data_IF_054973270966
#
_entry.id   IF_054973270966
#
_cell.length_a   1.000
_cell.length_b   1.000
_cell.length_c   1.000
_cell.angle_alpha   90.00
_cell.angle_beta   90.00
_cell.angle_gamma   90.00
#
_symmetry.space_group_name_H-M   'P 1'
#
loop_
_entity.id
_entity.type
_entity.pdbx_description
1 polymer ?
#
# COMPACT_ATOMS: atom_id res chain seq x y z
N UNK A 1 -0.37 37.09 -29.53
CA UNK A 1 -0.55 37.11 -28.10
C UNK A 1 -2.04 36.78 -28.10
N UNK A 2 -2.21 35.73 -26.58
CA UNK A 2 -3.36 35.52 -26.31
C UNK A 2 -4.79 36.54 -26.44
N UNK A 3 -5.99 36.63 -26.28
CA UNK A 3 -6.49 35.14 -25.49
C UNK A 3 -7.67 35.45 -25.89
N UNK A 4 -8.64 34.32 -25.18
CA UNK A 4 -10.25 34.32 -26.09
C UNK A 4 -11.07 34.81 -24.27
N UNK A 5 -12.24 35.40 -24.48
CA UNK A 5 -13.51 35.05 -23.74
C UNK A 5 -15.31 35.39 -24.73
N UNK A 6 -15.62 35.41 -24.26
CA UNK A 6 -17.31 35.54 -24.59
C UNK A 6 -17.69 34.34 -25.09
N UNK A 7 -18.77 33.66 -24.45
CA UNK A 7 -20.17 33.77 -24.31
C UNK A 7 -21.44 33.51 -25.02
N UNK A 8 -21.64 32.16 -25.07
CA UNK A 8 -23.50 31.84 -25.38
C UNK A 8 -23.73 31.78 -27.25
N UNK A 9 -24.51 30.89 -27.06
CA UNK A 9 -24.99 31.15 -28.49
C UNK A 9 -24.68 29.41 -29.83
N UNK A 10 -26.16 28.41 -29.38
CA UNK A 10 -26.09 27.65 -30.76
C UNK A 10 -26.42 28.16 -31.53
N UNK A 11 -25.78 27.25 -32.84
CA UNK A 11 -26.20 27.67 -34.43
C UNK A 11 -25.51 26.17 -35.10
N UNK A 12 -26.92 25.74 -35.59
CA UNK A 12 -26.43 24.03 -36.65
C UNK A 12 -26.45 24.95 -37.77
N UNK A 13 -25.17 24.30 -39.21
CA UNK A 13 -25.84 23.50 -40.08
C UNK A 13 -24.38 23.57 -41.14
N UNK A 14 -24.37 22.32 -42.01
CA UNK A 14 -24.05 21.85 -43.33
C UNK A 14 -22.55 22.66 -43.76
N UNK A 15 -21.37 21.39 -44.34
CA UNK A 15 -21.45 20.38 -44.59
C UNK A 15 -19.65 21.09 -45.64
N UNK A 16 -19.07 20.77 -46.41
CA UNK A 16 -18.73 19.05 -46.89
C UNK A 16 -17.66 18.92 -47.42
N UNK A 17 -17.02 17.97 -47.26
CA UNK A 17 -15.97 16.95 -47.80
C UNK A 17 -14.07 17.39 -47.86
N UNK A 18 -13.70 16.49 -47.64
CA UNK A 18 -13.49 15.38 -47.85
C UNK A 18 -12.53 14.43 -47.30
N UNK A 19 -12.08 13.00 -46.68
CA UNK A 19 -11.32 11.63 -46.76
C UNK A 19 -11.62 10.58 -45.52
N UNK A 20 -11.47 10.04 -46.25
CA UNK A 20 -11.87 8.58 -45.14
C UNK A 20 -12.85 8.19 -44.23
N UNK A 21 -13.97 7.51 -45.15
CA UNK A 21 -14.26 6.33 -43.75
C UNK A 21 -13.75 5.10 -43.32
N UNK A 22 -13.63 4.56 -42.59
CA UNK A 22 -14.23 3.46 -42.16
C UNK A 22 -14.36 3.48 -40.50
N UNK A 23 -15.26 3.92 -40.23
CA UNK A 23 -15.11 3.47 -37.99
C UNK A 23 -15.93 1.99 -38.21
N UNK A 24 -15.53 1.59 -37.39
CA UNK A 24 -16.27 0.83 -36.27
C UNK A 24 -16.20 0.73 -34.68
N UNK A 25 -17.04 1.29 -33.90
CA UNK A 25 -17.18 1.66 -32.39
C UNK A 25 -17.42 0.29 -32.04
N UNK A 26 -16.54 -0.41 -31.61
CA UNK A 26 -16.39 -1.65 -30.58
C UNK A 26 -17.53 -1.51 -29.34
N UNK A 27 -18.56 -2.46 -30.15
CA UNK A 27 -20.03 -2.65 -28.68
C UNK A 27 -19.38 -3.56 -28.09
N UNK A 28 -19.48 -3.08 -26.31
CA UNK A 28 -18.97 -4.03 -24.94
C UNK A 28 -19.57 -5.46 -25.60
N UNK A 29 -20.30 -6.27 -26.55
CA UNK A 29 -20.35 -7.69 -26.67
C UNK A 29 -18.97 -7.90 -27.48
N UNK A 30 -17.97 -7.42 -28.15
CA UNK A 30 -17.08 -7.51 -28.67
C UNK A 30 -16.29 -7.65 -27.84
N UNK A 31 -15.81 -6.85 -26.72
CA UNK A 31 -14.96 -6.57 -25.51
C UNK A 31 -15.05 -8.00 -25.21
N UNK A 32 -16.29 -8.62 -25.13
CA UNK A 32 -16.47 -9.69 -24.43
C UNK A 32 -15.45 -10.85 -25.26
N UNK A 33 -15.70 -10.61 -26.45
CA UNK A 33 -15.52 -11.56 -26.84
C UNK A 33 -13.43 -12.49 -27.34
N UNK A 34 -12.53 -11.23 -26.77
CA UNK A 34 -11.35 -11.26 -26.68
C UNK A 34 -10.90 -11.61 -25.25
N UNK A 35 -11.92 -11.70 -24.52
CA UNK A 35 -11.71 -12.68 -23.35
C UNK A 35 -11.39 -14.27 -23.36
N UNK A 36 -12.22 -14.42 -24.49
CA UNK A 36 -12.59 -16.04 -24.18
C UNK A 36 -11.32 -16.93 -25.20
N UNK A 37 -10.46 -16.41 -26.30
CA UNK A 37 -9.79 -16.92 -26.49
C UNK A 37 -8.27 -17.15 -25.60
N UNK A 38 -7.89 -16.99 -24.69
CA UNK A 38 -7.00 -16.70 -23.97
C UNK A 38 -7.18 -17.77 -22.36
N UNK A 39 -8.40 -18.37 -22.21
CA UNK A 39 -8.32 -19.76 -21.06
C UNK A 39 -7.84 -21.29 -21.48
N UNK A 40 -7.08 -21.50 -20.81
CA UNK A 40 -6.24 -23.14 -20.69
C UNK A 40 -7.80 -24.00 -20.49
N UNK A 41 -8.06 -25.26 -20.92
CA UNK A 41 -8.80 -26.03 -20.85
C UNK A 41 -8.89 -26.50 -19.38
N UNK A 42 -9.70 -26.02 -18.28
CA UNK A 42 -10.27 -26.63 -17.06
C UNK A 42 -10.99 -27.55 -16.86
N UNK A 43 -10.75 -28.68 -17.00
CA UNK A 43 -12.13 -29.85 -16.86
C UNK A 43 -12.81 -29.53 -15.61
N UNK A 44 -14.10 -29.40 -15.73
CA UNK A 44 -15.20 -29.39 -14.91
C UNK A 44 -15.21 -30.78 -13.61
N UNK A 45 -14.98 -30.69 -12.37
CA UNK A 45 -15.19 -31.62 -11.96
C UNK A 45 -16.10 -31.16 -10.19
N UNK A 46 -17.41 -31.31 -10.37
CA UNK A 46 -18.48 -31.13 -9.38
C UNK A 46 -18.31 -31.77 -7.82
N UNK A 47 -18.13 -30.94 -7.05
CA UNK A 47 -19.06 -30.99 -5.86
C UNK A 47 -18.83 -30.06 -4.98
N UNK A 48 -19.86 -29.49 -3.87
CA UNK A 48 -19.89 -28.04 -3.38
C UNK A 48 -19.30 -28.08 -2.10
N UNK A 49 -18.69 -27.55 -1.77
CA UNK A 49 -18.64 -26.81 -0.64
C UNK A 49 -18.43 -25.20 -0.18
N UNK A 50 -19.15 -24.52 0.51
CA UNK A 50 -19.45 -23.06 0.81
C UNK A 50 -18.07 -21.54 0.43
N UNK A 51 -18.38 -21.32 -0.30
CA UNK A 51 -17.98 -19.72 -0.87
C UNK A 51 -16.44 -19.23 -0.22
N UNK A 52 -14.98 -19.95 -0.95
CA UNK A 52 -14.43 -19.23 -1.13
C UNK A 52 -14.05 -19.05 -2.84
N UNK A 53 -14.35 -17.40 -3.10
CA UNK A 53 -14.22 -17.34 -4.36
C UNK A 53 -12.09 -17.63 -4.32
N UNK A 54 -11.64 -18.52 -4.69
CA UNK A 54 -10.34 -18.93 -5.32
C UNK A 54 -9.68 -18.00 -5.75
N UNK A 55 -8.82 -17.22 -5.36
CA UNK A 55 -7.97 -16.02 -6.01
C UNK A 55 -6.26 -16.15 -6.53
N UNK A 56 -7.49 -17.40 -7.59
CA UNK A 56 -6.54 -18.00 -8.23
C UNK A 56 -5.91 -16.61 -9.76
N UNK A 57 -6.51 -15.74 -9.43
CA UNK A 57 -6.09 -14.62 -10.92
C UNK A 57 -5.49 -13.16 -9.89
N UNK A 58 -5.12 -13.14 -9.23
CA UNK A 58 -4.22 -11.98 -8.40
C UNK A 58 -2.91 -12.06 -8.66
N UNK A 59 -2.17 -13.49 -9.15
CA UNK A 59 -0.73 -13.12 -9.81
C UNK A 59 -0.04 -12.68 -7.98
N UNK A 60 -0.91 -13.26 -6.86
CA UNK A 60 -0.17 -12.96 -5.78
C UNK A 60 0.26 -14.52 -5.48
N UNK A 61 1.77 -14.60 -4.97
CA UNK A 61 2.16 -16.15 -5.05
C UNK A 61 2.21 -16.77 -3.48
N UNK A 62 1.79 -18.43 -3.54
CA UNK A 62 1.46 -19.01 -2.16
C UNK A 62 1.78 -18.28 -1.28
N UNK A 63 1.15 -17.89 -0.45
CA UNK A 63 1.23 -17.54 0.86
C UNK A 63 0.21 -16.05 1.37
N UNK A 64 -0.17 -15.27 0.17
CA UNK A 64 -1.05 -13.99 0.54
C UNK A 64 -2.85 -14.63 0.38
N UNK A 65 -3.65 -14.05 1.10
CA UNK A 65 -4.80 -14.30 1.09
C UNK A 65 -5.73 -12.77 1.19
N UNK A 66 -6.23 -12.44 0.06
CA UNK A 66 -6.94 -11.39 -0.44
C UNK A 66 -8.44 -11.82 0.49
N UNK A 67 -8.70 -10.37 1.51
CA UNK A 67 -10.43 -10.45 2.19
C UNK A 67 -10.87 -8.88 2.03
N UNK A 68 -11.76 -9.13 0.94
CA UNK A 68 -12.33 -7.29 1.06
C UNK A 68 -10.88 -6.56 0.41
N UNK A 69 -11.09 -5.36 1.51
CA UNK A 69 -9.40 -4.56 1.06
C UNK A 69 -8.01 -5.16 1.66
N UNK A 70 -8.30 -6.01 2.32
CA UNK A 70 -7.10 -6.55 3.13
C UNK A 70 -6.20 -7.71 2.46
N UNK A 71 -5.18 -7.38 3.05
CA UNK A 71 -3.83 -8.84 1.84
C UNK A 71 -3.12 -8.76 3.31
N UNK A 72 -3.28 -10.21 3.33
CA UNK A 72 -2.59 -10.98 4.58
C UNK A 72 -1.57 -11.94 3.74
N UNK A 73 -0.05 -11.93 4.26
CA UNK A 73 0.50 -12.46 3.34
C UNK A 73 1.33 -13.34 5.14
N UNK A 74 1.72 -14.92 4.98
CA UNK A 74 2.54 -15.63 5.88
C UNK A 74 3.85 -14.90 4.66
N UNK A 75 4.94 -14.24 5.27
CA UNK A 75 6.46 -13.66 4.87
C UNK A 75 5.82 -13.14 3.75
N UNK A 76 7.03 -12.26 3.69
CA UNK A 76 7.25 -11.32 2.42
C UNK A 76 7.00 -11.82 1.04
N UNK A 77 6.56 -10.95 0.18
CA UNK A 77 6.16 -11.43 -0.82
C UNK A 77 6.53 -10.40 -1.58
N UNK A 78 7.22 -10.62 -3.02
CA UNK A 78 6.94 -9.63 -3.96
C UNK A 78 5.33 -9.46 -4.36
N UNK A 79 5.15 -8.00 -3.98
CA UNK A 79 3.86 -7.85 -4.55
C UNK A 79 3.63 -7.23 -6.27
N UNK A 80 2.41 -8.14 -6.54
CA UNK A 80 2.41 -7.66 -8.07
C UNK A 80 2.39 -6.59 -8.55
N UNK A 81 3.27 -5.70 -9.49
CA UNK A 81 3.21 -4.24 -9.58
C UNK A 81 1.58 -3.79 -9.83
N UNK A 82 0.39 -4.29 -10.41
CA UNK A 82 -0.61 -4.35 -10.35
C UNK A 82 -1.70 -4.37 -8.94
N UNK A 83 -1.28 -4.95 -7.79
CA UNK A 83 -1.86 -4.80 -6.63
C UNK A 83 -3.05 -3.74 -6.39
N UNK A 84 -2.02 -2.07 -7.04
CA UNK A 84 -2.95 -1.44 -6.28
C UNK A 84 -4.34 -0.98 -7.11
N UNK A 85 -4.80 -1.81 -7.94
CA UNK A 85 -5.89 -1.76 -9.02
C UNK A 85 -7.12 -2.75 -7.99
N UNK A 86 -6.15 -3.63 -6.77
CA UNK A 86 -7.11 -4.33 -5.68
C UNK A 86 -7.74 -3.80 -4.33
N UNK A 87 -7.42 -2.32 -4.56
CA UNK A 87 -8.24 -1.34 -3.58
C UNK A 87 -7.65 -2.04 -2.56
N UNK A 88 -6.22 -2.45 -2.06
CA UNK A 88 -5.57 -2.59 -0.99
C UNK A 88 -5.29 -1.61 0.13
N UNK A 89 -5.81 -1.30 0.70
CA UNK A 89 -5.41 -0.64 1.99
C UNK A 89 -5.15 -1.06 3.41
N UNK A 90 -5.57 -2.29 3.61
CA UNK A 90 -4.83 -3.16 4.92
C UNK A 90 -3.84 -4.26 4.88
N UNK A 91 -2.62 -3.81 4.65
CA UNK A 91 -1.55 -5.29 4.47
C UNK A 91 -0.98 -5.61 6.24
N UNK A 92 -1.52 -6.98 6.20
CA UNK A 92 -0.89 -7.52 7.49
C UNK A 92 -0.10 -8.65 6.86
N UNK A 93 1.55 -8.50 7.59
CA UNK A 93 2.65 -9.00 7.23
C UNK A 93 2.38 -10.48 8.59
N UNK A 94 2.55 -11.61 8.57
CA UNK A 94 2.69 -12.01 9.55
C UNK A 94 4.04 -13.51 9.08
N UNK A 95 4.70 -13.97 10.47
CA UNK A 95 5.94 -14.95 10.12
C UNK A 95 6.84 -14.97 8.83
N UNK A 96 7.27 -13.89 9.07
CA UNK A 96 8.14 -13.73 7.91
C UNK A 96 9.47 -14.34 7.89
N UNK A 97 10.56 -14.61 7.33
CA UNK A 97 11.85 -15.28 7.51
C UNK A 97 12.77 -14.42 7.02
N UNK A 98 12.32 -13.42 6.17
CA UNK A 98 13.15 -12.22 5.76
C UNK A 98 14.09 -11.19 7.00
N UNK A 99 14.49 -10.82 7.13
CA UNK A 99 15.82 -10.19 7.78
C UNK A 99 15.68 -8.47 7.83
N UNK A 100 15.22 -8.28 6.31
CA UNK A 100 15.03 -6.78 5.94
C UNK A 100 13.73 -6.15 5.51
N UNK A 101 13.05 -5.28 5.71
CA UNK A 101 12.27 -4.41 4.59
C UNK A 101 12.98 -3.71 3.89
N UNK A 102 12.52 -3.31 2.62
CA UNK A 102 12.90 -2.21 2.11
C UNK A 102 11.46 -1.46 1.31
N UNK A 103 11.41 -0.25 0.97
CA UNK A 103 10.81 0.85 0.28
C UNK A 103 10.04 0.47 -0.76
N UNK A 104 10.82 -0.59 -1.38
CA UNK A 104 10.13 -1.96 -2.76
C UNK A 104 8.91 -2.45 -2.57
N UNK A 105 8.76 -2.92 -1.08
CA UNK A 105 7.77 -3.24 -0.44
C UNK A 105 6.41 -2.54 -0.37
N UNK A 106 7.11 -1.38 -0.50
CA UNK A 106 5.51 -0.34 0.01
C UNK A 106 5.10 -0.01 -1.39
N UNK A 107 6.16 -0.22 -2.17
CA UNK A 107 5.65 0.69 -3.89
C UNK A 107 4.06 0.64 -4.36
N UNK A 108 3.97 -0.68 -4.29
CA UNK A 108 2.49 -0.93 -5.20
C UNK A 108 1.56 -0.60 -4.03
N UNK A 109 1.57 -0.55 -2.65
CA UNK A 109 0.60 0.54 -2.15
C UNK A 109 0.88 1.46 -1.36
N UNK A 110 1.60 2.34 -1.47
CA UNK A 110 2.06 3.73 -0.96
C UNK A 110 1.06 4.70 -0.92
N UNK A 111 0.07 4.66 -1.80
CA UNK A 111 -0.64 5.59 -1.57
C UNK A 111 -2.57 5.38 -1.74
N UNK A 112 -2.49 3.88 -1.40
CA UNK A 112 -3.67 3.56 -0.80
C UNK A 112 -3.70 2.96 0.74
N UNK A 113 -2.77 3.16 0.91
CA UNK A 113 -2.18 1.98 2.60
C UNK A 113 -2.42 2.56 3.56
N UNK A 114 -3.63 2.35 4.10
CA UNK A 114 -4.24 2.85 5.63
C UNK A 114 -3.48 2.15 6.58
N UNK A 115 -3.45 0.53 6.49
CA UNK A 115 -3.03 -0.08 7.64
C UNK A 115 -1.82 -0.72 7.11
N UNK A 116 -0.78 -0.75 7.98
CA UNK A 116 0.46 -1.88 7.75
C UNK A 116 0.64 -2.33 8.49
N UNK A 117 0.85 -3.47 9.13
CA UNK A 117 0.91 -4.47 10.42
C UNK A 117 2.13 -5.89 9.65
N UNK A 118 3.04 -5.41 10.40
CA UNK A 118 3.90 -6.56 10.71
C UNK A 118 3.89 -7.19 11.92
N UNK A 119 3.81 -8.47 12.16
CA UNK A 119 3.87 -8.68 13.22
C UNK A 119 4.42 -10.51 13.70
N UNK A 120 4.77 -11.14 14.94
CA UNK A 120 5.62 -11.99 14.86
C UNK A 120 6.27 -12.57 13.95
N UNK A 121 7.73 -11.11 13.41
CA UNK A 121 8.93 -11.93 12.84
C UNK A 121 10.10 -12.01 13.12
N UNK A 122 10.47 -13.05 13.65
CA UNK A 122 11.49 -12.88 14.83
C UNK A 122 12.71 -12.97 13.85
N UNK A 123 12.82 -12.85 12.26
CA UNK A 123 13.82 -12.87 11.63
C UNK A 123 14.02 -11.46 11.28
N UNK A 124 13.42 -10.42 11.63
CA UNK A 124 13.17 -9.05 10.81
C UNK A 124 14.07 -8.68 11.83
N UNK A 125 14.99 -7.97 11.01
CA UNK A 125 16.07 -7.09 12.09
C UNK A 125 16.09 -5.77 11.42
N UNK A 126 16.26 -5.44 10.28
CA UNK A 126 16.51 -3.99 9.68
C UNK A 126 15.21 -3.70 8.90
N UNK A 127 15.06 -2.49 8.76
CA UNK A 127 14.42 -1.60 8.04
C UNK A 127 14.83 -0.61 7.41
N UNK A 128 15.02 -0.52 6.16
CA UNK A 128 15.45 0.39 5.25
C UNK A 128 15.26 1.85 5.58
N UNK A 129 16.49 2.43 5.58
CA UNK A 129 15.61 4.45 5.84
C UNK A 129 14.93 4.56 5.14
N UNK A 130 14.90 4.23 3.68
CA UNK A 130 13.82 4.55 2.65
C UNK A 130 12.14 4.45 2.79
N UNK A 131 12.01 3.16 4.04
CA UNK A 131 10.40 2.70 3.69
C UNK A 131 9.46 3.72 4.43
N UNK A 132 10.25 4.70 5.44
CA UNK A 132 9.19 5.28 6.55
C UNK A 132 9.44 6.85 5.56
N UNK A 133 10.58 6.96 4.16
CA UNK A 133 10.33 8.37 3.77
C UNK A 133 9.60 8.12 2.66
N UNK A 134 8.93 7.66 1.85
CA UNK A 134 7.35 7.19 0.96
C UNK A 134 6.36 8.72 1.47
N UNK A 135 5.90 9.31 0.27
CA UNK A 135 4.69 9.80 0.90
C UNK A 135 3.81 9.14 0.29
N UNK A 136 3.05 8.64 2.17
CA UNK A 136 1.84 7.46 2.02
C UNK A 136 0.54 8.66 2.94
N UNK A 137 -0.01 9.42 1.53
CA UNK A 137 -1.19 9.93 2.23
C UNK A 137 -2.34 9.55 3.17
N UNK A 138 -2.66 7.76 3.04
CA UNK A 138 -3.74 7.21 3.36
C UNK A 138 -2.99 6.88 4.91
N UNK A 139 -1.98 6.64 5.05
CA UNK A 139 -1.48 6.00 6.16
C UNK A 139 -2.19 6.40 7.28
N UNK A 140 -2.55 5.49 8.50
CA UNK A 140 -3.25 5.74 9.56
C UNK A 140 -2.62 4.99 10.84
N UNK A 141 -2.48 3.52 10.41
CA UNK A 141 -2.28 2.57 11.34
C UNK A 141 -0.50 1.96 11.16
N UNK A 142 0.26 2.47 11.63
CA UNK A 142 1.54 1.47 12.06
C UNK A 142 2.06 0.55 12.95
N UNK A 143 1.90 -0.93 12.76
CA UNK A 143 2.08 -1.71 13.51
C UNK A 143 3.32 -2.66 13.29
N UNK A 144 4.54 -2.29 14.15
CA UNK A 144 5.71 -3.58 13.97
C UNK A 144 6.12 -3.77 15.11
N UNK A 145 5.41 -5.16 15.13
CA UNK A 145 5.80 -5.59 17.04
C UNK A 145 5.71 -7.11 16.73
N UNK A 146 6.77 -7.72 18.30
CA UNK A 146 7.16 -9.22 18.13
C UNK A 146 8.14 -9.38 17.26
N UNK A 147 9.71 -8.49 16.94
CA UNK A 147 10.81 -8.47 15.91
C UNK A 147 12.01 -8.43 16.39
N UNK A 148 12.70 -8.81 15.58
CA UNK A 148 13.93 -8.59 16.22
C UNK A 148 14.70 -7.13 16.02
N UNK A 149 13.40 -6.27 15.48
CA UNK A 149 14.07 -4.77 15.24
C UNK A 149 15.11 -4.09 16.18
N UNK A 150 16.27 -3.96 15.95
CA UNK A 150 16.65 -3.33 17.24
C UNK A 150 17.37 -1.42 16.61
N UNK A 151 17.44 -1.56 15.39
CA UNK A 151 17.38 0.05 14.81
C UNK A 151 16.16 0.61 14.26
N UNK A 152 15.96 1.86 14.19
CA UNK A 152 14.95 2.66 13.53
C UNK A 152 15.64 3.17 12.57
N UNK A 153 14.27 3.40 11.99
CA UNK A 153 14.55 3.87 10.10
C UNK A 153 13.94 5.17 10.58
N UNK A 154 14.22 6.19 9.73
CA UNK A 154 13.56 7.77 10.13
C UNK A 154 12.54 7.88 9.57
N UNK A 155 10.97 7.92 10.96
CA UNK A 155 9.95 8.30 10.63
C UNK A 155 9.77 9.67 9.33
N UNK A 156 9.52 9.93 8.50
CA UNK A 156 9.51 10.99 7.71
C UNK A 156 8.03 11.25 7.45
N UNK A 157 7.02 10.95 8.25
CA UNK A 157 5.78 10.59 7.91
C UNK A 157 4.95 12.04 8.17
N UNK A 158 5.65 12.73 9.13
CA UNK A 158 4.64 14.34 9.12
C UNK A 158 4.36 15.05 8.40
N UNK A 159 5.16 14.95 6.85
CA UNK A 159 4.81 15.65 5.92
C UNK A 159 3.77 14.98 5.27
N UNK A 160 2.99 13.96 5.62
CA UNK A 160 1.88 13.71 4.99
C UNK A 160 1.13 14.48 5.16
N UNK A 161 -0.72 15.03 4.24
CA UNK A 161 -1.52 15.49 4.87
C UNK A 161 -2.55 15.05 5.95
N UNK A 162 -1.98 13.68 6.31
CA UNK A 162 -2.75 13.18 7.60
C UNK A 162 -2.11 12.80 8.85
N UNK A 163 -2.87 12.81 9.76
CA UNK A 163 -2.29 12.46 11.07
C UNK A 163 -2.42 11.02 11.14
N UNK A 164 -1.39 10.24 11.90
CA UNK A 164 -1.19 9.15 11.83
C UNK A 164 -2.61 8.95 13.69
N UNK A 165 -2.91 7.56 13.46
CA UNK A 165 -3.77 7.65 14.86
C UNK A 165 -3.10 6.74 15.68
N UNK A 166 -2.08 5.38 14.71
CA UNK A 166 -0.96 5.17 16.54
C UNK A 166 0.20 4.68 15.36
N UNK A 167 1.42 5.26 16.27
CA UNK A 167 2.52 3.97 15.60
C UNK A 167 3.21 3.32 16.79
N UNK A 168 3.07 1.74 16.73
CA UNK A 168 2.91 0.93 17.84
C UNK A 168 3.99 -0.15 17.17
N UNK A 169 5.61 0.50 17.76
CA UNK A 169 6.36 -0.31 18.07
C UNK A 169 6.72 -1.35 19.40
N UNK A 170 5.83 -1.84 20.24
CA UNK A 170 6.09 -2.59 21.02
C UNK A 170 6.85 -4.18 20.86
N UNK A 171 7.63 -4.52 21.85
CA UNK A 171 7.82 -6.07 21.78
C UNK A 171 8.64 -6.07 20.65
N UNK A 172 9.87 -5.00 20.69
CA UNK A 172 11.09 -5.43 19.59
C UNK A 172 12.16 -5.13 20.37
N UNK A 173 13.57 -5.18 20.13
CA UNK A 173 14.67 -5.28 20.47
C UNK A 173 14.95 -3.54 20.52
N UNK A 174 14.63 -2.82 20.32
CA UNK A 174 15.26 -1.24 20.21
C UNK A 174 15.89 -0.89 21.33
N UNK A 175 17.23 -0.20 20.97
CA UNK A 175 18.23 -0.23 21.56
C UNK A 175 18.46 1.23 21.73
N UNK A 176 18.30 2.50 20.33
CA UNK A 176 18.90 3.55 20.87
C UNK A 176 17.65 4.25 20.21
N UNK A 177 17.41 5.46 20.37
CA UNK A 177 16.23 6.12 19.62
C UNK A 177 17.35 7.39 18.55
N UNK A 178 17.74 7.77 17.83
CA UNK A 178 18.77 8.92 17.30
C UNK A 178 17.97 10.19 17.14
N UNK A 179 18.45 11.15 17.02
CA UNK A 179 18.10 12.68 17.01
C UNK A 179 17.53 12.31 15.23
N UNK A 180 16.62 12.96 15.44
CA UNK A 180 15.03 13.37 13.60
C UNK A 180 14.95 11.69 13.46
N UNK A 181 14.89 10.61 14.47
CA UNK A 181 14.02 9.37 14.27
C UNK A 181 12.62 9.95 13.93
N UNK A 182 12.20 10.30 14.52
CA UNK A 182 10.89 11.03 14.62
C UNK A 182 10.27 12.10 14.04
N UNK A 183 9.72 12.60 12.58
CA UNK A 183 9.26 13.30 12.35
C UNK A 183 7.50 13.33 11.52
N UNK A 184 6.80 13.09 12.99
CA UNK A 184 5.59 12.33 12.77
C UNK A 184 4.02 12.91 13.43
N UNK A 185 3.27 13.34 12.68
CA UNK A 185 2.28 13.95 13.48
C UNK A 185 1.12 12.61 14.35
N UNK A 186 1.27 12.12 15.10
CA UNK A 186 0.18 10.92 15.43
C UNK A 186 -0.74 11.21 17.08
N UNK A 187 -1.71 10.84 16.95
CA UNK A 187 -2.10 10.48 18.25
C UNK A 187 -1.63 9.62 19.43
N UNK A 188 -0.50 8.66 18.77
CA UNK A 188 -0.47 7.32 20.01
C UNK A 188 0.91 7.05 19.39
N UNK A 189 2.31 7.00 20.23
CA UNK A 189 3.45 6.28 19.71
C UNK A 189 3.80 5.08 20.84
N UNK A 190 3.92 3.97 20.74
CA UNK A 190 3.81 3.17 21.47
C UNK A 190 5.28 2.25 21.10
N UNK A 191 6.24 2.43 22.30
CA UNK A 191 7.73 1.71 22.80
C UNK A 191 7.50 0.69 23.72
N UNK A 192 6.65 0.64 24.22
CA UNK A 192 6.76 -0.15 25.32
C UNK A 192 7.69 -1.71 25.01
N UNK A 193 8.06 -2.29 25.68
CA UNK A 193 8.91 -3.54 25.67
C UNK A 193 9.82 -3.67 24.42
N UNK A 194 10.89 -2.80 24.89
CA UNK A 194 11.89 -3.05 23.88
C UNK A 194 13.25 -2.74 25.02
N UNK A 195 14.42 -2.46 24.42
CA UNK A 195 15.63 -2.78 25.25
C UNK A 195 16.27 -0.79 24.94
N UNK A 196 15.35 0.00 25.25
CA UNK A 196 16.09 1.45 24.88
C UNK A 196 16.70 1.85 26.21
N UNK A 197 18.19 2.49 25.65
CA UNK A 197 18.85 2.49 27.10
C UNK A 197 19.20 3.70 26.44
N UNK A 198 18.90 4.33 25.17
CA UNK A 198 19.42 6.08 25.17
C UNK A 198 18.08 6.40 24.28
N UNK A 199 18.06 7.97 24.73
CA UNK A 199 17.22 8.59 23.28
C UNK A 199 18.07 10.05 23.47
N UNK A 200 18.51 10.08 21.79
CA UNK A 200 18.82 11.39 21.74
C UNK A 200 17.79 12.84 21.88
N UNK A 201 18.50 14.10 22.32
CA UNK A 201 17.85 15.45 22.39
C UNK A 201 16.74 15.52 21.77
N UNK A 202 17.24 15.33 20.29
CA UNK A 202 16.21 15.78 19.18
C UNK A 202 15.51 14.60 18.17
N UNK A 203 15.47 13.36 19.00
CA UNK A 203 14.76 12.08 18.82
C UNK A 203 13.38 12.41 18.03
N UNK A 204 12.53 13.23 18.55
CA UNK A 204 11.17 13.78 18.32
C UNK A 204 11.14 15.03 17.57
N UNK A 205 12.46 15.73 17.24
CA UNK A 205 12.23 17.41 16.63
C UNK A 205 11.16 17.59 15.29
N UNK A 206 10.71 18.13 15.08
CA UNK A 206 9.35 18.20 14.18
C UNK A 206 8.70 16.99 14.40
N UNK A 207 8.10 16.47 15.36
CA UNK A 207 7.18 15.63 15.46
C UNK A 207 5.64 16.41 16.28
N UNK A 208 4.74 15.36 16.47
CA UNK A 208 3.26 16.32 17.36
C UNK A 208 2.34 14.98 17.68
N UNK A 209 2.04 14.80 18.87
CA UNK A 209 1.90 13.82 19.39
C UNK A 209 0.61 14.29 20.61
N UNK A 210 -0.46 14.02 20.39
CA UNK A 210 -2.13 14.03 20.64
C UNK A 210 -2.72 15.25 20.51
N UNK A 211 -3.89 15.77 20.83
CA UNK A 211 -4.93 16.11 20.43
C UNK A 211 -5.15 17.79 19.51
N UNK A 212 -4.79 17.91 18.36
CA UNK A 212 -5.45 19.18 17.88
C UNK A 212 -6.95 19.54 18.38
#
# INVERSE_FOLDING_TARGET
MRGAALSDMRLRSHSVLDGAVYGQTMNEQMMLMIFLWFLPNAKASTNQTSSQLEVEDSGLRNGCTVTGSQLQCQGMVQLPANLSLLGITDWVMEGTMETAVTEKLLDPVKITIKKLYIHHAPRLQNISEGTFQLFLPALRFLRITNTAVDQLPKFLLGSSEGILNTINLEYNQIQEIESGTFQVKTDELLLGHNRITSVHANAFEGSSFGTL
#
